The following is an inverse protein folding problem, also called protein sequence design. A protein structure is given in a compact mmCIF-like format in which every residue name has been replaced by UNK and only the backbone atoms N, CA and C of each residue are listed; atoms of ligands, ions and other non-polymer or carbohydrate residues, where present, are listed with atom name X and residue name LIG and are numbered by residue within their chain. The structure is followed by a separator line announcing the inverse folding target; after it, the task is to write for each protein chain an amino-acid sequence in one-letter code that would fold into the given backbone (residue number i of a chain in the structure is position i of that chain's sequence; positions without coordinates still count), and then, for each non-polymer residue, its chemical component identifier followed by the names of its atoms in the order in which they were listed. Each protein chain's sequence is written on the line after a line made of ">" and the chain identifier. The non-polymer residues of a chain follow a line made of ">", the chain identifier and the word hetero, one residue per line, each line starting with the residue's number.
data_IF_869278883636
#
_entry.id   IF_869278883636
#
_cell.length_a   1.000
_cell.length_b   1.000
_cell.length_c   1.000
_cell.angle_alpha   90.00
_cell.angle_beta   90.00
_cell.angle_gamma   90.00
#
_symmetry.space_group_name_H-M   'P 1'
#
loop_
_entity.id
_entity.type
_entity.pdbx_description
1 polymer ?
2 non-polymer ?
3 non-polymer ?
4 water ?
#
# COMPACT_ATOMS: atom_id res chain seq x y z
N UNK A 7 9.41 -21.51 -3.19
CA UNK A 7 9.50 -20.13 -3.79
C UNK A 7 10.21 -20.21 -5.15
N UNK A 8 9.88 -19.28 -6.05
CA UNK A 8 10.84 -18.83 -7.08
C UNK A 8 11.29 -17.39 -6.66
N UNK A 9 12.54 -17.01 -7.02
CA UNK A 9 13.11 -15.73 -6.59
C UNK A 9 12.51 -14.51 -7.26
N UNK A 10 12.54 -13.39 -6.56
CA UNK A 10 12.17 -12.12 -7.09
C UNK A 10 13.42 -11.56 -7.78
N UNK A 11 13.29 -10.85 -8.89
CA UNK A 11 14.49 -10.34 -9.55
C UNK A 11 14.40 -8.83 -9.73
N UNK A 12 15.47 -8.15 -9.30
CA UNK A 12 15.61 -6.73 -9.53
C UNK A 12 16.70 -6.49 -10.55
N UNK A 13 16.31 -5.98 -11.72
CA UNK A 13 17.24 -5.64 -12.76
C UNK A 13 17.70 -4.23 -12.35
N UNK A 14 19.01 -4.02 -12.33
CA UNK A 14 19.57 -2.81 -11.84
C UNK A 14 20.58 -2.37 -12.87
N UNK A 15 20.95 -1.09 -12.88
CA UNK A 15 21.97 -0.63 -13.85
C UNK A 15 23.38 -1.15 -13.54
N UNK A 16 24.12 -1.53 -14.58
CA UNK A 16 25.48 -2.02 -14.44
C UNK A 16 26.22 -1.11 -13.48
N UNK A 17 26.13 0.20 -13.70
CA UNK A 17 26.95 1.17 -12.96
C UNK A 17 26.71 1.22 -11.45
N UNK A 18 25.56 0.67 -10.99
CA UNK A 18 25.14 0.78 -9.61
C UNK A 18 25.23 -0.53 -8.86
N UNK A 19 25.44 -1.61 -9.57
CA UNK A 19 25.34 -2.93 -9.02
C UNK A 19 26.21 -3.13 -7.77
N UNK A 20 27.48 -2.77 -7.94
CA UNK A 20 28.44 -2.84 -6.87
C UNK A 20 27.92 -2.20 -5.57
N UNK A 21 27.50 -0.94 -5.62
CA UNK A 21 26.95 -0.30 -4.38
C UNK A 21 25.74 -1.06 -3.78
N UNK A 22 24.89 -1.59 -4.67
CA UNK A 22 23.69 -2.28 -4.21
C UNK A 22 24.00 -3.63 -3.52
N UNK A 23 24.78 -4.52 -4.13
CA UNK A 23 25.48 -5.60 -3.36
C UNK A 23 26.12 -5.09 -2.04
N UNK A 24 26.95 -4.06 -2.10
CA UNK A 24 27.64 -3.63 -0.87
C UNK A 24 26.66 -3.11 0.15
N UNK A 25 25.56 -2.50 -0.28
CA UNK A 25 24.54 -2.03 0.65
C UNK A 25 23.61 -3.16 1.11
N UNK A 26 23.70 -4.33 0.46
CA UNK A 26 22.83 -5.48 0.73
C UNK A 26 21.36 -5.10 0.58
N UNK A 27 21.05 -4.44 -0.52
CA UNK A 27 19.68 -4.15 -0.84
C UNK A 27 18.78 -5.42 -0.83
N UNK A 28 19.25 -6.47 -1.50
CA UNK A 28 18.47 -7.67 -1.62
C UNK A 28 17.93 -8.09 -0.23
N UNK A 29 18.80 -8.31 0.74
CA UNK A 29 18.38 -8.88 2.00
C UNK A 29 17.72 -7.90 2.90
N UNK A 30 18.19 -6.67 2.89
CA UNK A 30 17.54 -5.70 3.77
C UNK A 30 16.09 -5.45 3.39
N UNK A 31 15.85 -5.50 2.09
CA UNK A 31 14.50 -5.49 1.52
C UNK A 31 13.56 -6.53 2.13
N UNK A 32 14.04 -7.77 2.16
CA UNK A 32 13.28 -8.86 2.74
C UNK A 32 13.04 -8.62 4.23
N UNK A 33 14.08 -8.16 4.92
CA UNK A 33 13.98 -7.95 6.37
C UNK A 33 12.95 -6.90 6.64
N UNK A 34 13.09 -5.75 5.99
CA UNK A 34 12.17 -4.65 6.29
C UNK A 34 10.72 -5.01 5.90
N UNK A 35 10.56 -5.82 4.85
CA UNK A 35 9.22 -6.26 4.44
C UNK A 35 8.62 -7.13 5.51
N UNK A 36 9.44 -7.96 6.14
CA UNK A 36 8.97 -8.74 7.27
C UNK A 36 8.63 -7.88 8.44
N UNK A 37 9.42 -6.86 8.69
CA UNK A 37 9.15 -6.08 9.83
C UNK A 37 7.85 -5.30 9.57
N UNK A 38 7.66 -4.78 8.38
CA UNK A 38 6.47 -4.01 8.13
C UNK A 38 5.23 -4.93 7.99
N UNK A 39 5.33 -6.06 7.26
CA UNK A 39 4.07 -6.81 6.90
C UNK A 39 3.92 -8.17 7.51
N UNK A 40 4.98 -8.68 8.14
CA UNK A 40 4.92 -9.94 8.87
C UNK A 40 4.89 -11.15 7.96
N UNK A 41 5.40 -11.01 6.74
CA UNK A 41 5.51 -12.14 5.83
C UNK A 41 6.89 -12.15 5.16
N UNK A 42 7.30 -13.38 4.83
CA UNK A 42 8.55 -13.77 4.22
C UNK A 42 8.46 -13.52 2.71
N UNK A 43 9.24 -12.59 2.18
CA UNK A 43 9.44 -12.52 0.73
C UNK A 43 10.31 -13.69 0.28
N UNK A 44 10.17 -14.17 -0.92
CA UNK A 44 11.16 -15.14 -1.41
C UNK A 44 12.53 -14.49 -1.56
N UNK A 45 13.58 -15.24 -1.90
CA UNK A 45 14.88 -14.62 -2.11
C UNK A 45 14.79 -13.55 -3.23
N UNK A 46 15.52 -12.46 -3.08
CA UNK A 46 15.61 -11.45 -4.09
C UNK A 46 17.06 -11.50 -4.63
N UNK A 47 17.23 -11.73 -5.93
CA UNK A 47 18.48 -11.55 -6.65
C UNK A 47 18.57 -10.23 -7.46
N UNK A 48 19.74 -9.61 -7.44
CA UNK A 48 20.06 -8.50 -8.31
C UNK A 48 20.67 -9.06 -9.56
N UNK A 49 20.35 -8.44 -10.68
CA UNK A 49 20.86 -8.77 -11.98
C UNK A 49 21.01 -7.43 -12.80
N UNK A 50 22.11 -7.27 -13.52
CA UNK A 50 22.34 -6.12 -14.42
C UNK A 50 21.35 -6.10 -15.57
N UNK A 51 20.57 -5.03 -15.68
CA UNK A 51 19.66 -4.83 -16.82
C UNK A 51 20.37 -4.21 -18.00
N UNK A 52 20.25 -4.86 -19.16
CA UNK A 52 20.85 -4.35 -20.41
C UNK A 52 20.10 -3.10 -20.81
N UNK A 53 20.83 -2.05 -21.13
CA UNK A 53 20.20 -0.77 -21.45
C UNK A 53 19.18 -0.36 -20.41
N UNK A 54 19.58 -0.30 -19.14
CA UNK A 54 18.86 0.48 -18.12
C UNK A 54 19.71 1.72 -17.93
N UNK A 55 19.09 2.88 -17.86
CA UNK A 55 19.84 4.07 -17.58
C UNK A 55 20.14 4.06 -16.09
N UNK A 56 21.06 4.93 -15.68
CA UNK A 56 21.59 4.86 -14.32
C UNK A 56 20.57 5.00 -13.20
N UNK A 57 19.33 5.42 -13.49
CA UNK A 57 18.37 5.64 -12.39
C UNK A 57 17.07 4.81 -12.52
N UNK A 58 17.22 3.65 -13.14
CA UNK A 58 16.12 2.74 -13.39
C UNK A 58 16.29 1.38 -12.64
N UNK A 59 15.17 0.84 -12.18
CA UNK A 59 15.11 -0.46 -11.59
C UNK A 59 13.94 -1.12 -12.23
N UNK A 60 14.01 -2.43 -12.46
CA UNK A 60 12.84 -3.21 -12.95
C UNK A 60 12.60 -4.41 -12.05
N UNK A 61 11.35 -4.69 -11.72
CA UNK A 61 11.04 -5.89 -10.94
C UNK A 61 10.43 -6.98 -11.86
N UNK A 62 10.90 -8.20 -11.67
CA UNK A 62 10.41 -9.36 -12.37
C UNK A 62 9.82 -10.31 -11.31
N UNK A 63 8.60 -10.81 -11.52
CA UNK A 63 8.03 -11.90 -10.72
C UNK A 63 7.78 -12.99 -11.69
N UNK A 64 8.28 -14.20 -11.40
CA UNK A 64 8.29 -15.33 -12.34
C UNK A 64 8.97 -15.02 -13.66
N UNK A 65 9.99 -14.18 -13.57
CA UNK A 65 10.72 -13.71 -14.73
C UNK A 65 9.85 -12.91 -15.74
N UNK A 66 8.81 -12.24 -15.26
CA UNK A 66 8.05 -11.37 -16.12
C UNK A 66 8.15 -9.96 -15.57
N UNK A 67 8.63 -9.01 -16.41
CA UNK A 67 8.71 -7.59 -16.00
C UNK A 67 7.37 -7.20 -15.48
N UNK A 68 7.36 -6.70 -14.26
CA UNK A 68 6.12 -6.37 -13.60
C UNK A 68 5.95 -4.84 -13.48
N UNK A 69 7.05 -4.10 -13.27
CA UNK A 69 7.02 -2.65 -13.09
C UNK A 69 8.45 -2.15 -13.20
N UNK A 70 8.60 -0.93 -13.75
CA UNK A 70 9.84 -0.23 -13.77
C UNK A 70 9.75 0.96 -12.82
N UNK A 71 10.80 1.25 -12.07
CA UNK A 71 10.84 2.40 -11.13
C UNK A 71 11.94 3.36 -11.51
N UNK A 72 11.77 4.66 -11.26
CA UNK A 72 12.85 5.63 -11.48
C UNK A 72 13.20 6.13 -10.08
N UNK A 73 14.41 5.81 -9.66
CA UNK A 73 14.91 6.24 -8.37
C UNK A 73 16.27 6.91 -8.67
N UNK A 74 16.46 8.11 -8.21
CA UNK A 74 17.71 8.78 -8.51
C UNK A 74 18.63 8.54 -7.30
N UNK A 75 19.51 7.56 -7.48
CA UNK A 75 20.38 7.06 -6.43
C UNK A 75 21.18 8.18 -5.74
N UNK A 76 21.68 9.16 -6.50
CA UNK A 76 22.43 10.23 -5.88
C UNK A 76 21.62 11.38 -5.28
N UNK A 77 20.29 11.37 -5.45
CA UNK A 77 19.44 12.52 -5.08
C UNK A 77 18.53 12.15 -3.92
N UNK A 78 17.76 13.08 -3.40
CA UNK A 78 16.80 12.86 -2.28
C UNK A 78 15.42 13.26 -2.77
N UNK A 79 14.39 12.56 -2.33
CA UNK A 79 13.07 12.86 -2.76
C UNK A 79 12.40 13.73 -1.73
N UNK A 80 11.72 14.81 -2.18
CA UNK A 80 10.91 15.60 -1.31
C UNK A 80 9.55 14.99 -1.37
N UNK A 81 9.07 14.50 -0.24
CA UNK A 81 7.85 13.71 -0.17
C UNK A 81 6.62 14.61 -0.08
N UNK A 82 6.70 15.69 0.71
CA UNK A 82 5.59 16.66 0.77
C UNK A 82 5.94 17.87 -0.06
N UNK A 83 6.37 17.65 -1.30
CA UNK A 83 6.79 18.78 -2.13
C UNK A 83 5.69 19.81 -2.29
N UNK A 84 5.97 21.11 -2.14
CA UNK A 84 5.06 22.18 -2.60
C UNK A 84 5.83 23.07 -3.55
N UNK A 85 5.17 23.98 -4.24
CA UNK A 85 5.90 24.87 -5.14
C UNK A 85 6.71 25.91 -4.44
N UNK A 86 6.41 26.11 -3.18
CA UNK A 86 7.18 27.01 -2.37
C UNK A 86 8.67 26.67 -2.39
N UNK A 87 9.03 25.40 -2.51
CA UNK A 87 10.41 24.94 -2.64
C UNK A 87 11.19 25.69 -3.72
N UNK A 88 10.49 26.13 -4.76
CA UNK A 88 11.14 26.87 -5.86
C UNK A 88 11.49 28.29 -5.38
N UNK A 89 10.81 28.73 -4.34
CA UNK A 89 11.07 30.05 -3.75
C UNK A 89 12.38 30.11 -3.00
N UNK A 90 12.94 28.95 -2.67
CA UNK A 90 14.22 28.93 -2.01
C UNK A 90 15.30 28.67 -3.04
N UNK A 91 15.02 28.98 -4.30
CA UNK A 91 15.94 28.72 -5.38
C UNK A 91 16.25 27.25 -5.68
N UNK A 92 15.44 26.29 -5.25
CA UNK A 92 15.74 24.88 -5.54
C UNK A 92 14.88 24.41 -6.70
N UNK A 93 15.50 23.90 -7.76
CA UNK A 93 14.72 23.44 -8.94
C UNK A 93 14.92 21.98 -9.03
N UNK A 94 13.86 21.22 -8.73
CA UNK A 94 14.01 19.77 -8.57
C UNK A 94 14.11 19.03 -9.87
N UNK A 95 14.62 17.81 -9.80
CA UNK A 95 14.55 16.91 -10.90
C UNK A 95 13.20 16.21 -10.79
N UNK A 96 12.42 16.31 -11.85
CA UNK A 96 11.07 15.87 -11.85
C UNK A 96 10.94 14.56 -12.69
N UNK A 97 10.32 13.54 -12.12
CA UNK A 97 9.90 12.38 -12.91
C UNK A 97 8.40 12.14 -12.81
N UNK A 98 7.77 11.88 -13.98
CA UNK A 98 6.31 11.68 -14.12
C UNK A 98 6.10 10.19 -14.39
N UNK A 99 5.28 9.52 -13.55
CA UNK A 99 5.11 8.03 -13.52
C UNK A 99 3.67 7.63 -13.08
N UNK A 100 2.84 7.23 -14.05
CA UNK A 100 1.40 7.14 -13.86
C UNK A 100 1.03 8.60 -13.83
N UNK A 101 -0.09 8.94 -13.19
CA UNK A 101 -0.42 10.36 -12.95
C UNK A 101 0.06 10.84 -11.55
N UNK A 102 1.16 10.25 -11.06
CA UNK A 102 1.94 10.80 -9.94
C UNK A 102 3.12 11.63 -10.48
N UNK A 103 3.58 12.61 -9.71
CA UNK A 103 4.82 13.34 -10.07
C UNK A 103 5.78 13.26 -8.85
N UNK A 104 7.07 13.11 -9.11
CA UNK A 104 8.10 12.86 -8.05
C UNK A 104 9.17 13.92 -8.16
N UNK A 105 9.58 14.48 -7.04
CA UNK A 105 10.52 15.59 -7.03
C UNK A 105 11.77 15.26 -6.28
N UNK A 106 12.89 15.37 -6.96
CA UNK A 106 14.14 14.95 -6.37
C UNK A 106 15.06 16.15 -6.38
N UNK A 107 15.90 16.25 -5.36
CA UNK A 107 16.76 17.39 -5.13
C UNK A 107 18.11 16.82 -4.65
N UNK A 108 19.16 17.63 -4.61
CA UNK A 108 20.44 17.15 -4.13
C UNK A 108 20.42 17.00 -2.62
N UNK A 109 21.41 16.25 -2.12
CA UNK A 109 21.66 16.10 -0.69
C UNK A 109 21.77 17.42 0.01
N UNK A 110 22.41 18.32 -0.67
CA UNK A 110 22.68 19.62 -0.12
C UNK A 110 21.40 20.42 0.01
N UNK A 111 20.66 20.45 -1.09
CA UNK A 111 19.36 21.13 -1.19
C UNK A 111 18.43 20.47 -0.23
N UNK A 112 18.63 19.18 -0.01
CA UNK A 112 17.80 18.43 0.87
C UNK A 112 17.95 18.82 2.30
N UNK A 113 19.17 19.16 2.72
CA UNK A 113 19.42 19.53 4.10
C UNK A 113 18.78 20.88 4.32
N UNK A 114 18.81 21.74 3.32
CA UNK A 114 18.21 23.05 3.46
C UNK A 114 16.69 22.89 3.63
N UNK A 115 16.07 22.07 2.78
CA UNK A 115 14.63 21.87 2.90
C UNK A 115 14.18 21.17 4.18
N UNK A 116 15.01 20.30 4.74
CA UNK A 116 14.69 19.63 6.02
C UNK A 116 14.45 20.62 7.13
N UNK A 117 15.28 21.66 7.14
CA UNK A 117 15.17 22.67 8.18
C UNK A 117 14.04 23.68 7.92
N UNK A 118 13.38 23.56 6.78
CA UNK A 118 12.16 24.32 6.51
C UNK A 118 10.96 23.41 6.79
N UNK A 119 11.16 22.21 7.30
CA UNK A 119 10.02 21.31 7.55
C UNK A 119 9.70 20.22 6.50
N UNK A 120 10.32 20.25 5.32
CA UNK A 120 10.08 19.21 4.34
C UNK A 120 10.64 17.86 4.84
N UNK A 121 9.92 16.80 4.48
CA UNK A 121 10.31 15.43 4.74
C UNK A 121 10.96 14.89 3.47
N UNK A 122 12.25 14.61 3.59
CA UNK A 122 13.06 14.10 2.51
C UNK A 122 13.33 12.63 2.72
N UNK A 123 13.56 11.89 1.64
CA UNK A 123 13.73 10.42 1.66
C UNK A 123 14.86 10.02 0.70
N UNK A 124 15.75 9.11 1.11
CA UNK A 124 16.80 8.67 0.19
C UNK A 124 16.35 7.68 -0.89
N UNK A 125 17.19 7.51 -1.90
CA UNK A 125 16.81 6.71 -3.05
C UNK A 125 16.46 5.29 -2.62
N UNK A 126 17.24 4.70 -1.70
CA UNK A 126 16.97 3.30 -1.29
C UNK A 126 15.65 3.14 -0.49
N UNK A 127 15.39 4.00 0.49
CA UNK A 127 14.11 3.99 1.23
C UNK A 127 12.97 4.13 0.22
N UNK A 128 13.07 5.13 -0.66
CA UNK A 128 12.08 5.32 -1.71
C UNK A 128 11.85 4.07 -2.52
N UNK A 129 12.95 3.43 -2.88
CA UNK A 129 12.91 2.24 -3.73
C UNK A 129 12.20 1.14 -3.01
N UNK A 130 12.47 1.05 -1.71
CA UNK A 130 11.77 0.06 -0.91
C UNK A 130 10.28 0.35 -0.85
N UNK A 131 9.85 1.60 -0.64
CA UNK A 131 8.42 1.88 -0.49
C UNK A 131 7.70 1.51 -1.79
N UNK A 132 8.38 1.74 -2.92
CA UNK A 132 7.83 1.41 -4.24
C UNK A 132 7.71 -0.08 -4.42
N UNK A 133 8.76 -0.82 -4.14
CA UNK A 133 8.70 -2.31 -4.21
C UNK A 133 7.71 -2.88 -3.24
N UNK A 134 7.71 -2.37 -2.00
CA UNK A 134 6.79 -2.87 -0.97
C UNK A 134 5.36 -2.76 -1.46
N UNK A 135 5.05 -1.59 -2.02
CA UNK A 135 3.69 -1.25 -2.48
C UNK A 135 3.24 -2.19 -3.59
N UNK A 136 4.07 -2.37 -4.62
CA UNK A 136 3.85 -3.34 -5.74
C UNK A 136 3.79 -4.82 -5.29
N UNK A 137 4.70 -5.18 -4.38
CA UNK A 137 4.69 -6.54 -3.82
C UNK A 137 3.50 -6.77 -2.89
N UNK A 138 3.12 -5.77 -2.11
CA UNK A 138 1.89 -5.92 -1.30
C UNK A 138 0.73 -6.27 -2.24
N UNK A 139 0.64 -5.56 -3.37
CA UNK A 139 -0.44 -5.77 -4.34
C UNK A 139 -0.34 -7.14 -5.02
N UNK A 140 0.89 -7.63 -5.23
CA UNK A 140 1.10 -8.93 -5.88
C UNK A 140 1.28 -10.09 -4.89
N UNK A 141 0.72 -9.92 -3.69
CA UNK A 141 0.78 -10.91 -2.60
C UNK A 141 0.41 -12.30 -3.02
N UNK A 142 -0.60 -12.46 -3.87
CA UNK A 142 -0.93 -13.83 -4.34
C UNK A 142 0.25 -14.54 -5.03
N UNK A 143 1.17 -13.79 -5.68
CA UNK A 143 2.31 -14.44 -6.34
C UNK A 143 3.23 -15.23 -5.42
N UNK A 144 3.32 -14.91 -4.12
CA UNK A 144 4.28 -15.60 -3.26
C UNK A 144 3.75 -15.94 -1.85
N UNK A 145 2.45 -15.76 -1.61
CA UNK A 145 1.86 -15.97 -0.30
C UNK A 145 0.49 -16.54 -0.51
N UNK A 146 0.22 -17.70 0.09
CA UNK A 146 -0.98 -18.52 -0.15
C UNK A 146 -1.14 -19.56 0.98
N UNK A 147 -1.77 -20.71 0.66
CA UNK A 147 -2.06 -21.74 1.65
C UNK A 147 -0.78 -22.18 2.40
N UNK A 148 0.30 -22.55 1.71
CA UNK A 148 1.48 -23.09 2.41
C UNK A 148 2.02 -22.14 3.46
N UNK A 149 2.18 -20.87 3.09
CA UNK A 149 2.73 -19.89 4.01
C UNK A 149 1.78 -19.58 5.13
N UNK A 150 0.50 -19.43 4.83
CA UNK A 150 -0.50 -19.27 5.86
C UNK A 150 -0.35 -20.36 6.90
N UNK A 151 -0.36 -21.59 6.41
CA UNK A 151 -0.33 -22.79 7.22
C UNK A 151 0.99 -22.79 8.05
N UNK A 152 2.05 -22.26 7.50
CA UNK A 152 3.26 -22.12 8.30
C UNK A 152 3.17 -21.00 9.36
N UNK A 153 2.48 -19.90 9.07
CA UNK A 153 2.26 -18.84 10.10
C UNK A 153 1.43 -19.32 11.28
N UNK A 154 0.39 -20.08 10.98
CA UNK A 154 -0.45 -20.77 11.98
C UNK A 154 0.34 -21.72 12.92
N UNK A 155 1.33 -22.43 12.37
CA UNK A 155 2.17 -23.36 13.16
C UNK A 155 2.88 -22.57 14.23
N UNK A 156 3.47 -21.45 13.80
CA UNK A 156 4.23 -20.58 14.68
C UNK A 156 3.28 -20.01 15.77
N UNK A 157 2.07 -19.62 15.37
CA UNK A 157 1.07 -19.15 16.33
C UNK A 157 0.61 -20.27 17.32
N UNK A 158 0.39 -21.49 16.84
CA UNK A 158 0.02 -22.63 17.72
C UNK A 158 1.01 -22.99 18.84
N UNK A 159 2.29 -22.77 18.62
CA UNK A 159 3.33 -23.01 19.64
C UNK A 159 3.23 -21.95 20.77
N UNK A 160 2.57 -20.81 20.51
CA UNK A 160 2.31 -19.78 21.54
C UNK A 160 0.86 -19.80 22.06
N UNK A 161 -0.10 -19.83 21.14
CA UNK A 161 -1.51 -19.64 21.46
C UNK A 161 -2.36 -20.77 20.85
N UNK A 162 -2.24 -21.97 21.40
CA UNK A 162 -2.95 -23.11 20.78
C UNK A 162 -4.50 -23.03 20.87
N UNK A 163 -4.99 -22.57 21.99
CA UNK A 163 -6.42 -22.49 22.21
C UNK A 163 -7.08 -21.53 21.22
N UNK A 164 -6.47 -20.37 20.97
CA UNK A 164 -7.02 -19.41 20.01
C UNK A 164 -6.96 -19.95 18.58
N UNK A 165 -5.95 -20.74 18.24
CA UNK A 165 -5.88 -21.29 16.91
C UNK A 165 -7.06 -22.18 16.76
N UNK A 166 -7.36 -22.98 17.78
CA UNK A 166 -8.48 -23.89 17.68
C UNK A 166 -9.84 -23.21 17.67
N UNK A 167 -9.99 -22.08 18.34
CA UNK A 167 -11.27 -21.38 18.29
C UNK A 167 -11.50 -20.95 16.85
N UNK A 168 -10.49 -20.35 16.25
CA UNK A 168 -10.65 -19.85 14.89
C UNK A 168 -10.97 -20.96 13.90
N UNK A 169 -10.31 -22.10 14.00
CA UNK A 169 -10.58 -23.27 13.12
C UNK A 169 -11.92 -23.96 13.33
N UNK A 170 -12.55 -23.83 14.50
CA UNK A 170 -13.90 -24.34 14.64
C UNK A 170 -14.76 -23.62 13.62
N UNK A 171 -14.43 -22.38 13.28
CA UNK A 171 -15.32 -21.52 12.45
C UNK A 171 -14.84 -21.09 11.06
N UNK A 172 -13.54 -21.20 10.80
CA UNK A 172 -12.90 -20.86 9.51
C UNK A 172 -11.92 -21.99 9.08
N UNK A 173 -11.88 -22.32 7.79
CA UNK A 173 -10.91 -23.27 7.30
C UNK A 173 -9.59 -22.54 7.08
N UNK A 174 -8.51 -23.30 6.99
CA UNK A 174 -7.21 -22.75 6.60
C UNK A 174 -7.22 -22.03 5.24
N UNK A 175 -7.98 -22.52 4.28
CA UNK A 175 -8.19 -21.82 3.03
C UNK A 175 -8.72 -20.39 3.28
N UNK A 176 -9.72 -20.28 4.14
CA UNK A 176 -10.47 -19.05 4.34
C UNK A 176 -9.61 -18.00 4.97
N UNK A 177 -8.79 -18.41 5.94
CA UNK A 177 -7.91 -17.52 6.69
C UNK A 177 -6.79 -17.00 5.78
N UNK A 178 -6.32 -17.84 4.85
CA UNK A 178 -5.35 -17.41 3.86
C UNK A 178 -5.93 -16.34 2.97
N UNK A 179 -7.19 -16.52 2.55
CA UNK A 179 -7.88 -15.51 1.75
C UNK A 179 -7.93 -14.22 2.58
N UNK A 180 -8.16 -14.32 3.89
CA UNK A 180 -8.32 -13.08 4.66
C UNK A 180 -7.00 -12.31 4.64
N UNK A 181 -5.91 -13.03 4.92
CA UNK A 181 -4.59 -12.48 5.07
C UNK A 181 -4.16 -11.87 3.76
N UNK A 182 -4.44 -12.57 2.66
CA UNK A 182 -4.17 -12.03 1.32
C UNK A 182 -4.89 -10.72 1.08
N UNK A 183 -6.14 -10.63 1.54
CA UNK A 183 -6.95 -9.45 1.25
C UNK A 183 -6.50 -8.27 2.07
N UNK A 184 -6.05 -8.53 3.28
CA UNK A 184 -5.44 -7.50 4.09
C UNK A 184 -4.17 -6.98 3.40
N UNK A 185 -3.31 -7.89 3.00
CA UNK A 185 -1.99 -7.53 2.56
C UNK A 185 -2.06 -6.82 1.22
N UNK A 186 -2.96 -7.28 0.34
CA UNK A 186 -3.16 -6.64 -1.00
C UNK A 186 -3.57 -5.15 -0.91
N UNK A 187 -4.10 -4.75 0.22
CA UNK A 187 -4.50 -3.38 0.48
C UNK A 187 -3.56 -2.77 1.50
N UNK A 188 -2.40 -3.42 1.67
CA UNK A 188 -1.28 -2.84 2.47
C UNK A 188 -1.46 -2.78 3.94
N UNK A 189 -2.30 -3.66 4.43
CA UNK A 189 -2.44 -3.86 5.87
C UNK A 189 -1.60 -5.02 6.37
N UNK A 190 -0.78 -4.73 7.35
CA UNK A 190 0.22 -5.68 7.86
C UNK A 190 -0.50 -6.84 8.53
N UNK A 191 0.07 -8.04 8.43
CA UNK A 191 -0.49 -9.18 9.13
C UNK A 191 0.60 -9.65 10.11
N UNK A 192 1.40 -8.71 10.62
CA UNK A 192 2.49 -9.04 11.59
C UNK A 192 1.96 -9.34 12.99
N UNK A 193 0.70 -9.03 13.24
CA UNK A 193 0.10 -9.26 14.56
C UNK A 193 -1.01 -10.29 14.36
N UNK A 194 -0.58 -11.52 14.25
CA UNK A 194 -1.43 -12.63 13.90
C UNK A 194 -2.31 -12.91 15.10
N UNK A 195 -1.81 -12.60 16.30
CA UNK A 195 -2.60 -12.73 17.52
C UNK A 195 -3.88 -11.85 17.45
N UNK A 196 -3.71 -10.60 17.06
CA UNK A 196 -4.82 -9.70 17.06
C UNK A 196 -5.81 -10.09 15.98
N UNK A 197 -5.30 -10.28 14.75
CA UNK A 197 -6.07 -10.75 13.58
C UNK A 197 -6.87 -12.02 13.93
N UNK A 198 -6.24 -12.98 14.59
CA UNK A 198 -6.97 -14.19 14.99
C UNK A 198 -8.09 -13.92 16.00
N UNK A 199 -7.83 -13.11 17.03
CA UNK A 199 -8.88 -12.72 17.97
C UNK A 199 -10.07 -12.07 17.25
N UNK A 200 -9.78 -11.20 16.27
CA UNK A 200 -10.76 -10.61 15.40
C UNK A 200 -11.49 -11.65 14.50
N UNK A 201 -10.78 -12.64 13.96
CA UNK A 201 -11.47 -13.77 13.28
C UNK A 201 -12.31 -14.57 14.27
N UNK A 202 -11.81 -14.76 15.49
CA UNK A 202 -12.55 -15.48 16.54
C UNK A 202 -13.93 -14.87 16.71
N UNK A 203 -13.96 -13.55 16.66
CA UNK A 203 -15.13 -12.78 16.99
C UNK A 203 -16.13 -12.82 15.82
N UNK A 204 -15.62 -12.65 14.60
CA UNK A 204 -16.45 -12.39 13.42
C UNK A 204 -16.71 -13.57 12.52
N UNK A 205 -15.75 -14.50 12.47
CA UNK A 205 -15.81 -15.62 11.54
C UNK A 205 -17.09 -16.45 11.70
N UNK A 206 -17.53 -16.71 12.95
CA UNK A 206 -18.80 -17.42 13.04
C UNK A 206 -19.95 -16.56 12.49
N UNK A 207 -19.86 -15.26 12.74
CA UNK A 207 -20.88 -14.30 12.30
C UNK A 207 -20.97 -14.06 10.78
N UNK A 208 -19.88 -14.34 10.06
CA UNK A 208 -19.76 -13.82 8.72
C UNK A 208 -19.12 -14.88 7.81
N UNK A 209 -19.90 -15.39 6.87
CA UNK A 209 -19.46 -16.48 5.99
C UNK A 209 -19.07 -15.97 4.61
N UNK A 210 -19.28 -14.68 4.35
CA UNK A 210 -18.83 -14.02 3.14
C UNK A 210 -17.45 -13.37 3.40
N UNK A 211 -16.40 -13.88 2.74
CA UNK A 211 -15.04 -13.42 2.98
C UNK A 211 -14.81 -11.89 2.85
N UNK A 212 -15.46 -11.27 1.88
CA UNK A 212 -15.43 -9.81 1.68
C UNK A 212 -15.97 -9.12 2.93
N UNK A 213 -17.12 -9.52 3.41
CA UNK A 213 -17.65 -8.88 4.62
C UNK A 213 -16.74 -9.12 5.81
N UNK A 214 -16.22 -10.34 5.91
CA UNK A 214 -15.32 -10.66 7.03
C UNK A 214 -14.12 -9.75 7.07
N UNK A 215 -13.48 -9.54 5.93
CA UNK A 215 -12.27 -8.72 5.88
C UNK A 215 -12.57 -7.35 6.33
N UNK A 216 -13.68 -6.78 5.90
CA UNK A 216 -14.10 -5.47 6.44
C UNK A 216 -14.31 -5.47 7.97
N UNK A 217 -14.87 -6.52 8.56
CA UNK A 217 -15.00 -6.49 10.01
C UNK A 217 -13.60 -6.64 10.67
N UNK A 218 -12.76 -7.53 10.15
CA UNK A 218 -11.42 -7.61 10.71
C UNK A 218 -10.76 -6.26 10.64
N UNK A 219 -11.07 -5.51 9.56
CA UNK A 219 -10.41 -4.21 9.35
C UNK A 219 -10.90 -3.26 10.41
N UNK A 220 -12.21 -3.23 10.63
CA UNK A 220 -12.82 -2.47 11.73
C UNK A 220 -12.16 -2.79 13.06
N UNK A 221 -12.08 -4.08 13.40
CA UNK A 221 -11.42 -4.51 14.65
C UNK A 221 -9.95 -4.04 14.72
N UNK A 222 -9.23 -3.98 13.60
CA UNK A 222 -7.82 -3.52 13.56
C UNK A 222 -7.62 -1.99 13.28
N UNK A 223 -8.68 -1.18 13.39
CA UNK A 223 -8.60 0.28 13.15
C UNK A 223 -7.30 0.96 13.63
N UNK A 224 -7.08 0.97 14.93
CA UNK A 224 -5.85 1.55 15.50
C UNK A 224 -4.52 1.10 14.85
N UNK A 225 -4.39 -0.20 14.55
CA UNK A 225 -3.16 -0.71 13.87
C UNK A 225 -2.98 -0.25 12.45
N UNK A 226 -4.07 -0.23 11.70
CA UNK A 226 -4.07 0.24 10.30
C UNK A 226 -3.73 1.72 10.30
N UNK A 227 -4.35 2.45 11.18
CA UNK A 227 -4.04 3.84 11.28
C UNK A 227 -2.55 4.11 11.59
N UNK A 228 -2.00 3.42 12.58
CA UNK A 228 -0.61 3.66 12.96
C UNK A 228 0.35 3.36 11.78
N UNK A 229 -0.01 2.35 10.98
CA UNK A 229 0.87 1.89 9.89
C UNK A 229 0.91 2.83 8.72
N UNK A 230 -0.24 3.38 8.35
CA UNK A 230 -0.26 4.32 7.25
C UNK A 230 0.32 5.64 7.72
N UNK A 231 0.27 5.95 9.00
CA UNK A 231 0.92 7.19 9.49
C UNK A 231 2.46 7.21 9.31
N UNK A 232 3.08 6.02 9.20
CA UNK A 232 4.53 5.82 9.49
C UNK A 232 4.80 6.41 10.87
N UNK A 233 5.90 7.13 11.07
CA UNK A 233 6.09 7.89 12.31
C UNK A 233 5.80 9.37 12.10
N UNK A 234 4.83 9.68 11.22
CA UNK A 234 4.49 11.07 10.86
C UNK A 234 3.00 11.24 10.62
N UNK A 235 2.60 12.45 10.23
CA UNK A 235 1.17 12.75 9.89
C UNK A 235 0.61 11.88 8.77
N UNK A 236 -0.68 11.55 8.86
CA UNK A 236 -1.37 10.73 7.82
C UNK A 236 -2.08 11.63 6.84
N UNK A 237 -1.66 11.58 5.58
CA UNK A 237 -2.16 12.48 4.58
C UNK A 237 -3.37 11.91 3.91
N UNK A 238 -4.49 12.61 3.99
CA UNK A 238 -5.76 12.07 3.52
C UNK A 238 -6.45 13.00 2.53
N UNK A 239 -7.02 12.38 1.48
CA UNK A 239 -7.92 13.02 0.58
C UNK A 239 -9.30 12.54 0.95
N UNK A 240 -10.17 13.45 1.42
CA UNK A 240 -11.54 13.05 1.87
C UNK A 240 -12.51 12.91 0.65
N UNK A 241 -13.22 11.77 0.55
CA UNK A 241 -14.30 11.63 -0.41
C UNK A 241 -15.55 12.34 0.14
N UNK A 242 -16.12 13.27 -0.66
CA UNK A 242 -17.23 14.16 -0.18
C UNK A 242 -18.52 13.38 0.01
N UNK A 243 -19.48 13.91 0.77
CA UNK A 243 -20.76 13.19 0.97
C UNK A 243 -21.49 13.01 -0.36
N UNK A 244 -21.26 13.94 -1.27
CA UNK A 244 -21.84 13.88 -2.60
C UNK A 244 -21.39 12.63 -3.40
N UNK A 245 -20.09 12.41 -3.45
CA UNK A 245 -19.54 11.25 -4.17
C UNK A 245 -19.95 10.00 -3.45
N UNK A 246 -19.79 10.03 -2.15
CA UNK A 246 -20.25 8.90 -1.32
C UNK A 246 -21.65 8.47 -1.71
N UNK A 247 -22.55 9.43 -1.88
CA UNK A 247 -23.96 9.08 -2.11
C UNK A 247 -24.24 8.51 -3.49
N UNK A 248 -23.54 8.96 -4.54
CA UNK A 248 -23.68 8.29 -5.84
C UNK A 248 -23.31 6.81 -5.77
N UNK A 249 -22.25 6.51 -4.99
CA UNK A 249 -21.82 5.12 -4.73
C UNK A 249 -22.86 4.39 -3.92
N UNK A 250 -23.33 5.03 -2.84
CA UNK A 250 -24.27 4.38 -1.91
C UNK A 250 -25.51 4.02 -2.67
N UNK A 251 -25.93 4.94 -3.52
CA UNK A 251 -27.18 4.82 -4.27
C UNK A 251 -27.04 3.78 -5.39
N UNK A 252 -25.81 3.47 -5.81
CA UNK A 252 -25.58 2.41 -6.78
C UNK A 252 -25.46 1.00 -6.20
N UNK A 253 -25.31 0.87 -4.88
CA UNK A 253 -25.05 -0.45 -4.27
C UNK A 253 -26.22 -1.35 -4.60
N UNK A 254 -25.93 -2.56 -5.08
CA UNK A 254 -27.00 -3.53 -5.45
C UNK A 254 -26.79 -4.84 -4.68
N UNK A 255 -27.72 -5.76 -4.86
CA UNK A 255 -27.59 -7.14 -4.37
C UNK A 255 -28.68 -8.05 -4.95
N UNK A 256 -28.26 -9.14 -5.61
CA UNK A 256 -29.19 -10.08 -6.26
C UNK A 256 -29.45 -11.34 -5.42
N UNK A 257 -28.39 -12.08 -5.07
CA UNK A 257 -28.51 -13.27 -4.18
C UNK A 257 -27.23 -13.49 -3.36
N UNK A 258 -26.12 -13.83 -4.02
CA UNK A 258 -24.83 -13.80 -3.36
C UNK A 258 -24.67 -12.42 -2.72
N UNK A 259 -23.45 -11.92 -2.68
CA UNK A 259 -23.15 -10.71 -1.94
C UNK A 259 -23.55 -9.41 -2.67
N UNK A 260 -22.90 -8.33 -2.25
CA UNK A 260 -23.35 -7.00 -2.54
C UNK A 260 -22.35 -6.41 -3.52
N UNK A 261 -22.80 -5.75 -4.58
CA UNK A 261 -21.86 -5.16 -5.57
C UNK A 261 -22.26 -3.76 -6.03
N UNK A 262 -21.32 -3.09 -6.68
CA UNK A 262 -21.56 -1.72 -7.16
C UNK A 262 -22.09 -1.86 -8.60
N UNK A 263 -23.16 -1.14 -8.86
CA UNK A 263 -23.76 -1.11 -10.20
C UNK A 263 -23.96 0.36 -10.52
N UNK A 264 -23.05 0.89 -11.33
CA UNK A 264 -23.11 2.27 -11.70
C UNK A 264 -23.21 2.32 -13.18
N UNK A 265 -23.97 3.27 -13.67
CA UNK A 265 -23.90 3.56 -15.07
C UNK A 265 -22.45 3.72 -15.45
N UNK A 266 -22.10 3.25 -16.65
CA UNK A 266 -20.83 3.60 -17.31
C UNK A 266 -20.47 5.11 -17.26
N UNK A 267 -21.44 5.98 -17.54
CA UNK A 267 -21.23 7.41 -17.53
C UNK A 267 -21.10 7.93 -16.12
N UNK A 268 -21.89 7.35 -15.21
CA UNK A 268 -21.87 7.75 -13.81
C UNK A 268 -20.44 7.45 -13.29
N UNK A 269 -19.92 6.23 -13.49
CA UNK A 269 -18.55 5.89 -13.05
C UNK A 269 -17.45 6.65 -13.77
N UNK A 270 -17.52 6.80 -15.07
CA UNK A 270 -16.52 7.61 -15.76
C UNK A 270 -16.47 9.05 -15.17
N UNK A 271 -17.63 9.59 -14.77
CA UNK A 271 -17.70 10.95 -14.20
C UNK A 271 -17.08 11.09 -12.79
N UNK A 272 -17.40 10.11 -11.95
CA UNK A 272 -16.75 10.01 -10.67
C UNK A 272 -15.22 9.92 -10.90
N UNK A 273 -14.80 9.20 -11.94
CA UNK A 273 -13.37 8.97 -12.16
C UNK A 273 -12.69 10.22 -12.63
N UNK A 274 -13.41 11.02 -13.41
CA UNK A 274 -12.81 12.26 -13.91
C UNK A 274 -12.66 13.23 -12.74
N UNK A 275 -13.53 13.13 -11.72
CA UNK A 275 -13.48 14.09 -10.57
C UNK A 275 -12.27 13.75 -9.65
N UNK A 276 -12.16 12.47 -9.34
CA UNK A 276 -11.03 11.93 -8.59
C UNK A 276 -9.74 12.24 -9.35
N UNK A 277 -9.73 11.98 -10.65
CA UNK A 277 -8.54 12.18 -11.40
C UNK A 277 -8.07 13.59 -11.25
N UNK A 278 -8.97 14.55 -11.42
CA UNK A 278 -8.50 15.89 -11.58
C UNK A 278 -8.22 16.53 -10.22
N UNK A 279 -8.91 16.04 -9.19
CA UNK A 279 -8.66 16.47 -7.80
C UNK A 279 -7.27 15.99 -7.33
N UNK A 280 -6.85 14.83 -7.80
CA UNK A 280 -5.51 14.30 -7.53
C UNK A 280 -4.45 14.93 -8.37
N UNK A 281 -4.80 15.43 -9.55
CA UNK A 281 -3.82 16.09 -10.40
C UNK A 281 -3.42 17.45 -9.83
N UNK A 282 -4.26 18.00 -8.96
CA UNK A 282 -3.98 19.26 -8.27
C UNK A 282 -2.97 19.07 -7.13
N UNK A 283 -2.59 17.83 -6.82
CA UNK A 283 -1.71 17.51 -5.68
C UNK A 283 -0.32 17.10 -6.14
N UNK A 284 0.69 17.61 -5.46
CA UNK A 284 2.02 17.36 -5.85
C UNK A 284 2.51 16.06 -5.17
N UNK A 285 1.70 15.46 -4.31
CA UNK A 285 2.11 14.29 -3.56
C UNK A 285 1.72 12.98 -4.27
N UNK A 286 2.66 12.01 -4.26
CA UNK A 286 2.48 10.69 -4.89
C UNK A 286 1.40 9.93 -4.20
N UNK A 287 0.58 9.28 -5.01
CA UNK A 287 -0.53 8.53 -4.54
C UNK A 287 -0.14 7.59 -3.41
N UNK A 288 1.02 6.96 -3.48
CA UNK A 288 1.33 5.95 -2.44
C UNK A 288 1.58 6.58 -1.08
N UNK A 289 1.81 7.88 -1.05
CA UNK A 289 1.94 8.62 0.23
C UNK A 289 0.62 9.25 0.73
N UNK A 290 -0.47 9.01 0.00
CA UNK A 290 -1.80 9.43 0.39
C UNK A 290 -2.67 8.23 0.63
N UNK A 291 -3.79 8.47 1.31
CA UNK A 291 -4.99 7.63 1.24
C UNK A 291 -6.25 8.47 1.03
N UNK A 292 -7.33 7.77 0.66
CA UNK A 292 -8.63 8.35 0.50
C UNK A 292 -9.39 7.96 1.76
N UNK A 293 -10.16 8.86 2.35
CA UNK A 293 -11.09 8.54 3.44
C UNK A 293 -12.52 8.49 2.96
N UNK A 294 -13.24 7.49 3.41
CA UNK A 294 -14.63 7.36 3.10
C UNK A 294 -15.41 6.54 4.13
N UNK A 295 -16.71 6.43 3.94
CA UNK A 295 -17.53 5.79 4.95
C UNK A 295 -17.31 4.27 4.96
N UNK A 296 -17.57 3.65 6.10
CA UNK A 296 -17.29 2.22 6.23
C UNK A 296 -17.99 1.41 5.14
N UNK A 297 -19.26 1.69 4.85
CA UNK A 297 -20.00 0.86 3.89
C UNK A 297 -19.64 1.02 2.44
N UNK A 298 -18.93 2.07 2.08
CA UNK A 298 -18.53 2.28 0.70
C UNK A 298 -17.02 2.17 0.47
N UNK A 299 -16.22 2.00 1.51
CA UNK A 299 -14.74 1.89 1.36
C UNK A 299 -14.30 0.93 0.25
N UNK A 300 -14.84 -0.28 0.30
CA UNK A 300 -14.44 -1.36 -0.59
C UNK A 300 -14.86 -1.11 -2.02
N UNK A 301 -16.01 -0.49 -2.17
CA UNK A 301 -16.47 -0.15 -3.51
C UNK A 301 -15.60 0.90 -4.15
N UNK A 302 -15.16 1.89 -3.38
CA UNK A 302 -14.33 2.87 -3.98
C UNK A 302 -12.95 2.28 -4.33
N UNK A 303 -12.39 1.42 -3.47
CA UNK A 303 -11.14 0.76 -3.80
C UNK A 303 -11.28 -0.04 -5.14
N UNK A 304 -12.32 -0.87 -5.27
CA UNK A 304 -12.55 -1.64 -6.53
C UNK A 304 -12.67 -0.68 -7.69
N UNK A 305 -13.45 0.40 -7.50
CA UNK A 305 -13.65 1.39 -8.56
C UNK A 305 -12.35 2.07 -9.07
N UNK A 306 -11.45 2.43 -8.16
CA UNK A 306 -10.28 3.25 -8.52
C UNK A 306 -8.96 2.51 -8.79
N UNK A 307 -8.92 1.22 -8.47
CA UNK A 307 -7.66 0.45 -8.41
C UNK A 307 -7.08 0.16 -9.75
N UNK A 308 -7.92 -0.15 -10.74
CA UNK A 308 -7.44 -0.30 -12.13
C UNK A 308 -6.64 0.90 -12.56
N UNK A 309 -7.03 2.10 -12.12
CA UNK A 309 -6.40 3.30 -12.60
C UNK A 309 -5.37 3.93 -11.64
N UNK A 310 -5.56 3.74 -10.35
CA UNK A 310 -4.68 4.30 -9.32
C UNK A 310 -4.35 3.20 -8.35
N UNK A 311 -3.52 2.26 -8.78
CA UNK A 311 -3.33 1.05 -7.99
C UNK A 311 -2.59 1.29 -6.66
N UNK A 312 -1.88 2.40 -6.56
CA UNK A 312 -1.14 2.81 -5.35
C UNK A 312 -2.04 3.44 -4.26
N UNK A 313 -3.23 3.88 -4.62
CA UNK A 313 -4.00 4.72 -3.69
C UNK A 313 -4.94 3.88 -2.82
N UNK A 314 -4.64 3.75 -1.54
CA UNK A 314 -5.51 2.96 -0.65
C UNK A 314 -6.64 3.81 -0.13
N UNK A 315 -7.64 3.17 0.45
CA UNK A 315 -8.88 3.79 0.81
C UNK A 315 -9.19 3.31 2.23
N UNK A 316 -9.04 4.22 3.18
CA UNK A 316 -9.38 3.96 4.57
C UNK A 316 -10.80 4.46 4.83
N UNK A 317 -11.49 3.80 5.76
CA UNK A 317 -12.78 4.24 6.25
C UNK A 317 -12.59 5.22 7.38
N UNK A 318 -13.63 6.01 7.66
CA UNK A 318 -13.57 6.96 8.77
C UNK A 318 -13.50 6.25 10.12
N UNK A 319 -14.02 5.01 10.17
CA UNK A 319 -13.92 4.12 11.36
C UNK A 319 -12.46 3.76 11.64
N UNK A 320 -11.70 3.54 10.59
CA UNK A 320 -10.33 3.17 10.74
C UNK A 320 -9.43 4.30 11.19
N UNK A 321 -9.87 5.55 11.04
CA UNK A 321 -9.14 6.70 11.61
C UNK A 321 -9.82 7.37 12.85
N UNK A 322 -10.94 6.86 13.34
CA UNK A 322 -11.62 7.53 14.46
C UNK A 322 -10.62 7.85 15.58
N UNK A 323 -9.73 6.91 15.85
CA UNK A 323 -8.85 6.96 17.01
C UNK A 323 -7.45 7.48 16.61
N UNK A 324 -7.32 8.19 15.48
CA UNK A 324 -6.02 8.80 15.19
C UNK A 324 -5.92 10.22 15.71
N UNK A 325 -4.67 10.66 15.86
CA UNK A 325 -4.32 11.99 16.34
C UNK A 325 -4.05 12.85 15.10
N UNK A 326 -3.14 12.38 14.24
CA UNK A 326 -2.61 13.22 13.19
C UNK A 326 -3.01 12.79 11.80
N UNK A 327 -4.32 12.78 11.57
CA UNK A 327 -4.82 12.77 10.20
C UNK A 327 -4.77 14.23 9.68
N UNK A 328 -4.23 14.44 8.48
CA UNK A 328 -4.23 15.74 7.83
C UNK A 328 -4.97 15.67 6.49
N UNK A 329 -6.22 16.14 6.45
CA UNK A 329 -7.02 16.19 5.21
C UNK A 329 -6.48 17.31 4.30
N UNK A 330 -5.98 16.96 3.13
CA UNK A 330 -5.34 17.96 2.28
C UNK A 330 -6.17 18.29 1.02
N UNK A 331 -7.13 17.45 0.65
CA UNK A 331 -8.09 17.87 -0.38
C UNK A 331 -9.37 17.08 -0.21
N UNK A 332 -10.45 17.57 -0.76
CA UNK A 332 -11.71 16.79 -0.78
C UNK A 332 -11.97 16.33 -2.21
N UNK A 333 -12.78 15.29 -2.37
CA UNK A 333 -13.19 14.93 -3.73
C UNK A 333 -14.72 15.03 -3.91
X LIG B 1 11.33 3.36 6.83
X LIG B 1 11.43 3.15 8.33
X LIG B 1 12.30 4.37 6.34
X LIG B 1 9.95 3.85 6.46
X LIG B 1 11.59 1.96 5.97
X LIG B 1 12.74 2.00 4.98
X LIG B 1 14.09 1.95 5.67
X LIG B 1 15.13 1.12 5.05
X LIG B 1 15.14 0.58 3.70
X LIG B 1 15.18 -0.92 3.86
X LIG B 1 15.50 -1.68 2.59
X LIG B 1 16.82 -1.28 1.94
X LIG B 1 17.36 -0.02 2.63
X LIG B 1 16.33 1.07 2.94
X LIG C 1 2.84 2.19 3.21
X LIG C 1 4.34 2.12 3.10
X LIG C 1 2.33 0.77 3.50
X LIG C 1 2.27 3.10 4.27
X LIG C 1 2.34 2.67 1.90
X LIG D 1 -13.21 -8.85 -5.74
X LIG D 1 -12.30 -7.70 -6.13
X LIG D 1 -12.31 -9.95 -5.22
X LIG D 1 -14.20 -8.50 -4.64
X LIG D 1 -13.85 -9.30 -7.04
#
# INVERSE_FOLDING_TARGET
>A
GSHMTETVPLILLVPKSRREDLEKAQLAERLRSQFFIDYGVRLPEVLLRDGEGLDDNSIVLLINEIRVEQFTVYFDLMRVVNYSDEVVSFGINPTIHQQGSSQYFWVTHEEGEKLRELGYVLRNALDELYHCLAVTLARNVNEYFGIQETKHMLDQLEAKFPDLLKEVLRHATVQRISEVLQRLLSERVSVRNMKLIMEALALWAPREKDVINLVEHIRGAMARYICHKFANGGELRAVMVSAEVEDVIRKGIRQTSGSTFLSLDPEASANLMDLITLKLDDLLIAHKDLVLLTSVDVRRFIKKMIEGRFPDLEVLSFGEIADSKSVNVIKTI
>B hetero
1 CXS S O1 O2 O3 C1 C2 C3 N C4 C5 C6 C7 C8 C9
>C hetero
1 PO4 P O1 O2 O3 O4
>D hetero
1 PO4 P O1 O2 O3 O4
#
